data_IF_968102306194
#
_entry.id   IF_968102306194
#
_cell.length_a   1.000
_cell.length_b   1.000
_cell.length_c   1.000
_cell.angle_alpha   90.00
_cell.angle_beta   90.00
_cell.angle_gamma   90.00
#
_symmetry.space_group_name_H-M   'P 1'
#
loop_
_entity.id
_entity.type
_entity.pdbx_description
1 polymer ?
#
# COMPACT_ATOMS: atom_id res chain seq x y z
N UNK A 1 -38.97 -2.85 14.44
CA UNK A 1 -38.16 -3.27 15.10
C UNK A 1 -37.56 -4.16 13.21
N UNK A 2 -36.50 -3.52 13.20
CA UNK A 2 -36.15 -4.10 11.36
C UNK A 2 -34.76 -4.87 12.23
N UNK A 3 -34.59 -6.32 11.65
CA UNK A 3 -33.47 -6.87 11.86
C UNK A 3 -32.85 -7.27 10.86
N UNK A 4 -31.16 -7.33 10.81
CA UNK A 4 -30.46 -7.11 9.39
C UNK A 4 -30.22 -8.43 9.51
N UNK A 5 -30.02 -9.37 8.27
CA UNK A 5 -29.46 -10.50 8.66
C UNK A 5 -28.75 -10.75 7.17
N UNK A 6 -27.26 -10.83 7.15
CA UNK A 6 -26.23 -10.96 5.80
C UNK A 6 -26.99 -12.33 5.11
N UNK A 7 -27.23 -13.16 4.22
CA UNK A 7 -27.34 -13.91 3.45
C UNK A 7 -26.73 -14.26 2.37
N UNK A 8 -25.70 -13.77 1.86
CA UNK A 8 -24.83 -14.03 1.07
C UNK A 8 -23.93 -12.83 1.11
N UNK A 9 -22.58 -13.36 1.23
CA UNK A 9 -21.40 -12.38 1.63
C UNK A 9 -20.91 -11.62 0.25
N UNK A 10 -20.30 -10.46 0.71
CA UNK A 10 -19.96 -9.81 -0.73
C UNK A 10 -18.77 -10.79 -1.34
N UNK A 11 -19.21 -10.86 -2.95
CA UNK A 11 -18.11 -11.63 -3.59
C UNK A 11 -17.18 -10.64 -4.57
N UNK A 12 -17.55 -9.51 -4.58
CA UNK A 12 -16.11 -8.55 -5.21
C UNK A 12 -15.15 -8.15 -4.35
N UNK A 13 -13.78 -8.50 -5.07
CA UNK A 13 -12.59 -8.16 -4.35
C UNK A 13 -12.37 -6.49 -4.51
N UNK A 14 -12.43 -6.04 -3.60
CA UNK A 14 -11.76 -4.30 -3.62
C UNK A 14 -10.44 -4.03 -3.74
N UNK A 15 -9.71 -4.66 -2.70
CA UNK A 15 -8.45 -4.36 -2.49
C UNK A 15 -7.35 -6.07 -2.05
N UNK A 16 -6.46 -6.05 -2.95
CA UNK A 16 -5.86 -7.74 -2.40
C UNK A 16 -4.54 -7.01 -2.15
N UNK A 17 -4.11 -7.27 -0.87
CA UNK A 17 -2.32 -7.68 -0.61
C UNK A 17 -1.34 -8.78 -0.44
N UNK A 18 -0.25 -8.75 -0.65
CA UNK A 18 0.39 -10.04 -0.71
C UNK A 18 1.55 -9.76 0.60
N UNK A 19 1.54 -10.62 1.33
CA UNK A 19 2.33 -10.15 2.50
C UNK A 19 2.79 -11.44 3.29
N UNK A 20 3.87 -11.56 4.05
CA UNK A 20 4.43 -12.36 4.90
C UNK A 20 3.50 -12.93 6.28
N UNK A 21 2.10 -12.54 6.20
CA UNK A 21 1.60 -12.62 7.24
C UNK A 21 1.51 -13.71 8.78
N UNK A 22 1.50 -14.85 8.15
CA UNK A 22 1.16 -15.97 8.67
C UNK A 22 2.12 -16.56 9.49
N UNK A 23 3.43 -16.41 8.66
CA UNK A 23 4.48 -17.18 8.78
C UNK A 23 5.08 -16.19 7.79
N UNK A 24 6.88 -16.49 8.33
CA UNK A 24 8.05 -14.96 7.54
C UNK A 24 8.41 -16.07 6.17
N UNK A 25 8.38 -17.42 5.82
CA UNK A 25 8.11 -17.69 4.43
C UNK A 25 6.71 -18.24 3.91
N UNK A 26 5.42 -18.11 5.16
CA UNK A 26 4.21 -18.21 3.77
C UNK A 26 4.17 -17.13 2.98
N UNK A 27 3.61 -17.29 2.01
CA UNK A 27 3.63 -16.61 0.83
C UNK A 27 1.62 -16.27 0.94
N UNK A 28 1.34 -15.50 1.69
CA UNK A 28 -0.16 -15.24 2.04
C UNK A 28 -0.49 -13.66 1.01
N UNK A 29 -2.05 -14.48 0.78
CA UNK A 29 -2.49 -12.90 -0.35
C UNK A 29 -3.82 -13.12 0.75
N UNK A 30 -4.34 -11.74 0.75
CA UNK A 30 -4.93 -11.26 1.98
C UNK A 30 -5.70 -10.44 0.77
N UNK A 31 -7.38 -10.70 1.06
CA UNK A 31 -8.21 -10.07 0.01
C UNK A 31 -9.41 -9.39 0.82
N UNK A 32 -9.83 -8.09 0.57
CA UNK A 32 -10.97 -7.56 1.15
C UNK A 32 -12.34 -7.51 0.14
N UNK A 33 -12.92 -8.10 0.65
CA UNK A 33 -14.73 -8.12 0.29
C UNK A 33 -15.55 -7.28 0.62
N UNK A 34 -15.39 -5.71 0.99
CA UNK A 34 -16.68 -5.03 1.67
C UNK A 34 -16.14 -5.08 2.97
N UNK A 35 -16.90 -5.93 3.76
CA UNK A 35 -17.49 -5.77 5.12
C UNK A 35 -16.23 -7.35 5.06
N UNK A 36 -15.74 -8.51 4.24
CA UNK A 36 -15.35 -9.29 4.77
C UNK A 36 -13.39 -9.27 4.71
N UNK A 37 -12.65 -10.20 5.71
CA UNK A 37 -11.51 -10.19 5.20
C UNK A 37 -10.78 -11.45 5.07
N UNK A 38 -10.41 -12.02 3.72
CA UNK A 38 -10.06 -13.39 3.89
C UNK A 38 -8.38 -13.34 3.54
N UNK A 39 -7.87 -14.39 4.41
CA UNK A 39 -6.63 -14.61 4.30
C UNK A 39 -6.23 -15.89 3.72
N UNK A 40 -5.64 -16.12 2.18
CA UNK A 40 -5.03 -16.97 1.49
C UNK A 40 -3.68 -17.13 1.47
N UNK A 41 -3.30 -18.64 1.51
CA UNK A 41 -1.96 -19.10 1.57
C UNK A 41 -1.85 -19.70 -0.54
N UNK A 42 -1.01 -19.15 -0.81
CA UNK A 42 -0.38 -19.90 -2.51
C UNK A 42 0.63 -20.88 -2.13
N UNK A 43 0.02 -21.95 -2.49
CA UNK A 43 0.23 -23.29 -2.60
C UNK A 43 0.61 -23.71 -4.03
N UNK A 44 1.55 -24.20 -4.36
CA UNK A 44 2.02 -24.96 -5.30
C UNK A 44 1.83 -26.52 -5.32
N UNK A 45 0.78 -27.11 -6.40
CA UNK A 45 0.08 -27.93 -6.59
C UNK A 45 0.67 -28.54 -7.60
N UNK A 46 1.26 -29.91 -7.67
CA UNK A 46 1.73 -31.00 -9.00
C UNK A 46 0.37 -31.24 -9.34
N UNK A 47 -0.07 -31.33 -10.49
CA UNK A 47 -1.39 -31.61 -11.11
C UNK A 47 -0.59 -33.16 -12.41
N UNK A 48 -1.49 -34.14 -12.08
CA UNK A 48 -1.25 -35.00 -13.23
C UNK A 48 -2.31 -35.04 -14.57
N UNK A 49 -2.11 -34.69 -15.77
CA UNK A 49 -2.42 -35.07 -17.11
C UNK A 49 -2.55 -36.40 -17.35
N UNK A 50 -3.81 -37.02 -17.10
CA UNK A 50 -3.88 -38.34 -17.92
C UNK A 50 -3.79 -37.70 -19.54
N UNK A 51 -2.78 -38.22 -20.08
CA UNK A 51 -3.83 -37.73 -21.81
C UNK A 51 -4.45 -38.88 -21.97
N UNK A 52 -5.66 -38.70 -22.40
CA UNK A 52 -6.67 -39.26 -23.27
C UNK A 52 -6.35 -39.44 -24.21
N UNK A 53 -5.53 -40.43 -25.12
CA UNK A 53 -5.35 -40.35 -26.78
C UNK A 53 -6.84 -40.96 -27.50
N UNK A 54 -7.29 -39.81 -27.73
CA UNK A 54 -8.46 -40.13 -28.47
C UNK A 54 -8.04 -41.30 -29.77
N UNK A 55 -8.42 -42.57 -29.76
CA UNK A 55 -8.65 -43.35 -30.62
C UNK A 55 -9.76 -42.78 -31.78
N UNK A 56 -8.66 -42.22 -31.95
CA UNK A 56 -9.02 -41.84 -33.67
C UNK A 56 -8.95 -43.07 -34.50
N UNK A 57 -10.47 -43.62 -34.85
CA UNK A 57 -10.72 -44.58 -35.69
C UNK A 57 -9.96 -44.70 -36.90
N UNK A 58 -9.48 -46.29 -37.29
CA UNK A 58 -8.69 -46.25 -38.23
C UNK A 58 -9.32 -47.56 -38.11
N UNK A 59 -10.46 -48.32 -38.80
CA UNK A 59 -10.76 -49.60 -39.52
C UNK A 59 -9.45 -49.95 -40.58
N UNK A 60 -8.96 -51.18 -40.73
CA UNK A 60 -8.49 -51.55 -41.77
C UNK A 60 -8.84 -53.20 -41.67
N UNK A 61 -9.08 -53.50 -42.44
CA UNK A 61 -9.56 -55.09 -42.96
C UNK A 61 -8.30 -55.91 -43.02
N UNK A 62 -8.91 -57.21 -42.75
CA UNK A 62 -7.62 -58.73 -42.84
C UNK A 62 -6.75 -59.17 -43.83
N UNK A 63 -6.28 -59.53 -43.92
CA UNK A 63 -5.30 -61.00 -44.85
C UNK A 63 -4.02 -60.11 -45.44
N UNK A 64 -2.96 -60.97 -45.35
CA UNK A 64 -2.57 -62.36 -45.54
C UNK A 64 -0.91 -62.53 -45.39
N UNK A 65 -0.88 -63.77 -44.55
CA UNK A 65 0.35 -64.33 -45.09
C UNK A 65 1.88 -64.38 -44.74
N UNK A 66 2.66 -64.93 -43.88
CA UNK A 66 4.03 -65.30 -43.84
C UNK A 66 5.48 -64.85 -43.51
N UNK A 67 5.55 -65.20 -42.28
CA UNK A 67 7.16 -66.04 -42.04
C UNK A 67 8.14 -65.33 -42.37
N UNK A 68 9.05 -64.49 -41.37
CA UNK A 68 10.15 -64.42 -40.99
C UNK A 68 10.63 -64.25 -39.58
N UNK A 69 11.34 -65.41 -38.18
CA UNK A 69 11.81 -65.25 -37.31
C UNK A 69 12.65 -63.92 -37.28
N UNK A 70 12.91 -62.82 -36.68
CA UNK A 70 13.92 -61.98 -36.14
C UNK A 70 13.48 -62.03 -35.14
N UNK A 71 14.20 -62.38 -33.97
CA UNK A 71 13.71 -61.70 -32.56
C UNK A 71 14.87 -60.31 -32.41
N UNK A 72 13.72 -59.31 -32.28
CA UNK A 72 13.81 -58.15 -31.86
C UNK A 72 13.53 -57.44 -30.61
N UNK A 73 14.87 -57.75 -29.33
CA UNK A 73 14.21 -57.37 -28.01
C UNK A 73 14.43 -55.96 -28.37
N UNK A 74 13.35 -55.07 -28.07
CA UNK A 74 13.25 -53.63 -27.50
C UNK A 74 11.79 -52.85 -28.14
N UNK A 75 10.84 -53.60 -26.70
CA UNK A 75 9.89 -52.53 -26.16
C UNK A 75 9.88 -52.48 -24.80
N UNK A 76 10.58 -52.23 -23.93
CA UNK A 76 11.09 -51.39 -23.23
C UNK A 76 9.89 -50.64 -22.85
N UNK A 77 9.17 -50.65 -21.78
CA UNK A 77 8.05 -49.48 -21.91
C UNK A 77 8.49 -48.36 -21.58
N UNK A 78 8.73 -47.70 -22.34
CA UNK A 78 9.33 -46.36 -22.32
C UNK A 78 8.00 -45.33 -21.56
N UNK A 79 8.09 -45.24 -20.51
CA UNK A 79 7.08 -44.91 -19.55
C UNK A 79 7.35 -43.30 -20.44
N UNK A 80 5.67 -42.57 -20.80
CA UNK A 80 5.89 -41.54 -21.57
C UNK A 80 6.51 -40.90 -20.53
N UNK A 81 6.93 -39.71 -20.94
CA UNK A 81 7.70 -38.59 -19.67
C UNK A 81 6.77 -38.04 -19.40
N UNK A 82 6.21 -38.53 -17.89
CA UNK A 82 5.21 -37.86 -17.21
C UNK A 82 5.30 -36.28 -17.20
N UNK A 83 4.42 -35.64 -17.59
CA UNK A 83 5.12 -33.89 -17.93
C UNK A 83 4.14 -33.62 -16.77
N UNK A 84 4.64 -33.10 -15.71
CA UNK A 84 4.35 -32.77 -14.33
C UNK A 84 4.57 -30.76 -14.75
N UNK A 85 3.31 -30.55 -14.47
CA UNK A 85 2.85 -28.85 -14.18
C UNK A 85 2.67 -28.85 -13.16
N UNK A 86 3.20 -27.48 -12.70
CA UNK A 86 3.11 -27.13 -11.19
C UNK A 86 1.99 -26.38 -11.73
N UNK A 87 0.72 -26.20 -10.56
CA UNK A 87 -0.52 -25.33 -10.69
C UNK A 87 -0.38 -24.92 -9.36
N UNK A 88 -0.88 -23.32 -9.31
CA UNK A 88 -0.80 -22.56 -8.04
C UNK A 88 -2.05 -22.62 -7.57
N UNK A 89 -2.41 -22.78 -6.41
CA UNK A 89 -3.53 -22.75 -5.92
C UNK A 89 -4.00 -21.81 -4.79
N UNK A 90 -4.88 -21.35 -4.90
CA UNK A 90 -4.98 -20.29 -3.53
C UNK A 90 -5.79 -21.17 -2.12
N UNK A 91 -5.23 -21.64 -1.41
CA UNK A 91 -5.98 -22.02 0.30
C UNK A 91 -6.53 -21.26 1.22
N UNK A 92 -7.69 -20.88 1.35
CA UNK A 92 -8.71 -20.07 2.46
C UNK A 92 -8.01 -20.66 3.90
N UNK A 93 -7.27 -19.76 4.80
CA UNK A 93 -6.60 -19.61 5.75
C UNK A 93 -7.57 -19.27 6.38
N UNK A 94 -8.15 -18.46 6.29
CA UNK A 94 -9.21 -17.47 7.39
C UNK A 94 -9.75 -16.44 6.58
N UNK A 95 -11.08 -16.04 7.42
CA UNK A 95 -12.33 -15.58 7.03
C UNK A 95 -12.61 -14.46 7.94
N UNK A 96 -12.75 -13.32 8.17
CA UNK A 96 -13.00 -12.66 9.41
C UNK A 96 -14.29 -11.53 8.51
N UNK A 97 -15.61 -11.50 9.17
CA UNK A 97 -16.75 -10.40 9.13
C UNK A 97 -16.15 -8.90 9.91
N UNK A 98 -15.76 -7.66 9.18
CA UNK A 98 -15.10 -6.87 9.96
C UNK A 98 -16.31 -5.92 10.02
N UNK A 99 -16.59 -5.36 11.16
CA UNK A 99 -17.88 -4.49 11.30
C UNK A 99 -17.34 -2.81 10.73
N UNK A 100 -17.47 -3.14 9.28
CA UNK A 100 -17.05 -1.42 8.54
C UNK A 100 -16.64 -2.16 7.10
N UNK A 101 -17.13 -0.93 6.59
CA UNK A 101 -16.45 -1.58 5.14
C UNK A 101 -14.58 -0.99 5.09
N UNK A 102 -14.04 -1.87 4.51
CA UNK A 102 -13.02 -1.57 4.23
C UNK A 102 -12.49 -1.10 3.17
N UNK A 103 -11.81 -0.10 3.15
CA UNK A 103 -11.49 1.15 2.50
C UNK A 103 -10.19 0.79 1.56
N UNK A 104 -9.03 0.40 2.51
CA UNK A 104 -7.64 -0.15 2.05
C UNK A 104 -7.07 -0.71 2.84
N UNK A 105 -6.21 -1.80 2.59
CA UNK A 105 -5.01 -2.60 3.02
C UNK A 105 -4.28 -2.24 2.65
N UNK A 106 -3.03 -2.13 4.00
CA UNK A 106 -1.56 -2.08 4.25
C UNK A 106 -0.70 -2.80 4.90
N UNK A 107 0.70 -3.28 4.82
CA UNK A 107 1.55 -3.80 5.43
C UNK A 107 2.21 -2.47 5.75
N UNK A 108 2.92 -3.28 6.89
CA UNK A 108 4.09 -2.84 7.74
C UNK A 108 4.92 -3.51 8.01
N UNK A 109 6.19 -3.34 8.40
CA UNK A 109 7.10 -4.50 9.40
C UNK A 109 7.80 -3.67 10.61
N UNK A 110 7.43 -4.41 11.68
CA UNK A 110 7.14 -3.97 13.24
C UNK A 110 8.43 -4.06 13.44
N UNK A 111 8.90 -2.99 14.68
CA UNK A 111 9.88 -3.04 15.85
C UNK A 111 10.23 -4.93 16.81
N UNK A 112 8.62 -5.65 16.70
CA UNK A 112 9.05 -6.68 17.38
C UNK A 112 9.37 -7.78 16.80
N UNK A 113 9.06 -7.67 15.62
CA UNK A 113 9.05 -8.96 14.52
C UNK A 113 9.12 -8.69 13.22
N UNK A 114 10.37 -8.40 12.51
CA UNK A 114 10.73 -7.76 11.27
C UNK A 114 11.00 -8.74 10.25
N UNK A 115 10.16 -10.18 10.36
CA UNK A 115 9.95 -11.48 9.81
C UNK A 115 8.73 -11.61 9.29
N UNK A 116 7.50 -11.29 10.13
CA UNK A 116 6.44 -11.01 10.01
C UNK A 116 5.92 -9.84 9.56
N UNK A 117 5.16 -9.78 8.54
CA UNK A 117 4.17 -8.18 8.04
C UNK A 117 3.01 -8.32 8.90
N UNK A 118 2.65 -7.08 9.70
CA UNK A 118 1.98 -6.35 10.16
C UNK A 118 0.59 -6.06 9.11
N UNK A 119 -0.64 -6.31 9.36
CA UNK A 119 -1.79 -5.67 8.49
C UNK A 119 -2.32 -4.22 9.09
N UNK A 120 -2.45 -3.46 8.48
CA UNK A 120 -3.03 -1.94 9.15
C UNK A 120 -4.58 -2.06 7.82
N UNK A 121 -5.71 -2.37 8.95
CA UNK A 121 -7.33 -1.97 7.46
C UNK A 121 -7.39 -0.73 8.20
N UNK A 122 -7.88 -0.13 6.71
CA UNK A 122 -8.37 0.92 7.25
C UNK A 122 -10.02 1.07 6.17
N UNK A 123 -10.86 1.19 7.16
CA UNK A 123 -12.25 0.63 7.24
C UNK A 123 -12.73 2.51 7.32
N UNK A 124 -14.02 2.63 6.79
CA UNK A 124 -14.59 3.85 5.99
C UNK A 124 -14.87 4.86 7.55
N UNK A 125 -14.89 6.06 7.21
CA UNK A 125 -14.75 7.31 8.39
C UNK A 125 -13.57 6.98 9.03
N UNK A 126 -12.41 7.09 8.48
CA UNK A 126 -11.03 7.15 8.69
C UNK A 126 -10.91 6.38 9.84
N UNK A 127 -10.40 5.47 10.32
CA UNK A 127 -11.18 4.19 11.35
C UNK A 127 -9.20 3.03 10.81
N UNK A 128 -8.27 3.28 11.70
CA UNK A 128 -7.16 2.49 11.32
C UNK A 128 -7.37 1.15 12.42
N UNK A 129 -7.32 -0.34 11.89
CA UNK A 129 -7.37 -1.15 13.04
C UNK A 129 -5.65 -1.94 12.31
N UNK A 130 -4.75 -2.19 13.64
CA UNK A 130 -3.76 -2.49 12.99
C UNK A 130 -3.32 -3.85 13.87
N UNK A 131 -3.37 -4.94 12.97
CA UNK A 131 -3.73 -6.50 13.62
C UNK A 131 -2.67 -7.28 13.52
N UNK A 132 -2.01 -8.46 13.94
CA UNK A 132 -1.26 -9.49 13.67
C UNK A 132 -1.90 -10.91 13.60
N UNK A 133 -0.85 -11.33 12.86
CA UNK A 133 -1.23 -12.74 12.92
C UNK A 133 -0.72 -13.82 14.75
N UNK A 134 -1.79 -14.36 14.99
CA UNK A 134 -1.35 -15.06 16.26
C UNK A 134 -1.49 -16.50 15.70
N UNK A 135 -0.69 -17.06 16.23
CA UNK A 135 0.16 -18.43 15.86
C UNK A 135 -0.53 -19.02 16.71
N UNK A 136 -0.56 -19.06 17.85
CA UNK A 136 -0.70 -20.05 18.72
C UNK A 136 -2.55 -20.29 18.52
N UNK A 137 -3.52 -19.14 18.67
CA UNK A 137 -4.69 -18.96 18.44
C UNK A 137 -5.09 -19.38 17.37
N UNK A 138 -4.01 -19.73 16.07
CA UNK A 138 -4.34 -19.23 14.42
C UNK A 138 -5.44 -18.21 14.22
N UNK A 139 -5.45 -17.26 14.38
CA UNK A 139 -6.69 -16.35 14.35
C UNK A 139 -5.49 -14.62 14.44
N UNK A 140 -6.55 -13.75 13.82
CA UNK A 140 -6.07 -12.19 13.85
C UNK A 140 -5.76 -11.71 16.03
N UNK A 141 -4.82 -10.72 15.70
CA UNK A 141 -4.88 -10.24 17.19
C UNK A 141 -4.99 -8.77 16.80
N UNK A 142 -5.63 -7.81 17.84
CA UNK A 142 -5.85 -6.71 17.46
C UNK A 142 -4.49 -6.10 18.51
N UNK A 143 -3.82 -5.20 17.64
CA UNK A 143 -2.48 -4.53 18.45
C UNK A 143 -3.02 -3.29 18.56
N UNK A 144 -3.40 -2.00 17.87
CA UNK A 144 -3.76 -0.89 18.06
C UNK A 144 -5.05 -0.96 16.86
N UNK A 145 -5.79 0.54 17.96
CA UNK A 145 -6.97 0.72 16.85
C UNK A 145 -6.85 2.07 17.06
N UNK A 146 -7.15 3.25 15.90
CA UNK A 146 -7.00 4.34 16.08
C UNK A 146 -8.03 5.23 15.19
N UNK A 147 -8.79 5.87 16.07
CA UNK A 147 -10.19 6.69 15.84
C UNK A 147 -9.99 7.93 15.46
N UNK A 148 -10.04 8.38 14.42
CA UNK A 148 -9.67 10.12 14.07
C UNK A 148 -11.37 10.24 13.66
N UNK A 149 -12.30 9.92 13.44
CA UNK A 149 -13.40 10.18 13.05
C UNK A 149 -13.57 11.51 14.03
N UNK A 150 -14.19 11.99 15.16
CA UNK A 150 -14.43 13.00 15.93
C UNK A 150 -13.87 14.30 15.72
N UNK A 151 -12.28 14.24 15.44
CA UNK A 151 -11.49 14.80 15.20
C UNK A 151 -11.54 15.23 13.91
N UNK A 152 -11.48 14.66 12.94
CA UNK A 152 -12.15 15.16 11.71
C UNK A 152 -13.21 15.78 11.32
N UNK A 153 -14.21 15.29 12.07
CA UNK A 153 -15.64 15.95 12.21
C UNK A 153 -15.59 17.42 12.13
N UNK A 154 -14.44 18.02 13.58
CA UNK A 154 -14.33 19.05 14.02
C UNK A 154 -13.87 19.58 13.04
N UNK A 155 -13.01 19.61 11.93
CA UNK A 155 -12.30 19.74 11.30
C UNK A 155 -13.07 20.05 9.93
N UNK A 156 -13.95 19.61 9.31
CA UNK A 156 -14.46 19.22 8.18
C UNK A 156 -15.84 19.70 8.16
N UNK A 157 -15.91 20.30 6.81
CA UNK A 157 -17.66 21.36 6.71
C UNK A 157 -18.27 20.00 6.11
N UNK A 158 -17.86 19.07 5.59
CA UNK A 158 -18.28 18.15 4.71
C UNK A 158 -18.61 17.01 5.73
N UNK A 159 -19.60 16.24 5.27
CA UNK A 159 -19.81 14.76 5.83
C UNK A 159 -19.00 13.96 5.22
N UNK A 160 -17.85 13.72 6.44
CA UNK A 160 -16.25 12.67 5.81
C UNK A 160 -17.20 11.45 5.41
N UNK A 161 -18.53 10.71 5.48
CA UNK A 161 -18.87 9.81 5.12
C UNK A 161 -18.69 9.53 3.78
N UNK A 162 -18.81 10.65 2.54
CA UNK A 162 -18.88 11.25 1.41
C UNK A 162 -17.42 11.33 0.47
N UNK A 163 -16.54 11.87 1.34
CA UNK A 163 -15.44 12.12 1.72
C UNK A 163 -14.40 10.50 0.90
N UNK A 164 -13.68 11.11 -0.35
CA UNK A 164 -12.86 9.77 -0.21
C UNK A 164 -11.48 9.86 0.08
N UNK A 165 -11.55 8.63 0.93
CA UNK A 165 -10.44 8.64 2.01
C UNK A 165 -9.16 7.89 1.32
N UNK A 166 -8.32 8.02 1.10
CA UNK A 166 -7.16 7.79 0.72
C UNK A 166 -6.21 7.85 2.00
N UNK A 167 -5.66 5.93 2.26
CA UNK A 167 -4.80 5.73 2.98
C UNK A 167 -3.64 5.02 2.49
N UNK A 168 -2.42 5.33 2.74
CA UNK A 168 -0.87 4.87 2.03
C UNK A 168 -0.33 4.86 3.12
N UNK A 169 1.05 3.78 2.98
CA UNK A 169 1.90 3.48 3.95
C UNK A 169 3.28 3.67 3.59
N UNK A 170 4.19 4.49 4.42
CA UNK A 170 5.88 4.55 3.54
C UNK A 170 6.28 2.76 3.32
N UNK A 171 6.77 2.46 2.01
CA UNK A 171 7.51 1.51 1.79
C UNK A 171 8.60 0.95 2.62
N UNK A 172 9.19 2.29 3.37
CA UNK A 172 10.57 2.08 4.51
C UNK A 172 10.10 1.97 5.66
N UNK A 173 8.46 1.59 5.64
CA UNK A 173 7.98 1.28 7.28
C UNK A 173 8.37 2.30 8.01
N UNK A 174 8.68 4.00 7.77
CA UNK A 174 8.66 4.55 8.52
C UNK A 174 7.23 4.95 9.33
N UNK A 175 6.38 5.68 8.38
CA UNK A 175 4.53 5.72 8.57
C UNK A 175 3.65 5.16 7.92
N UNK A 176 2.51 5.62 8.41
CA UNK A 176 1.19 5.47 7.77
C UNK A 176 0.81 6.65 7.58
N UNK A 177 -0.15 7.23 6.68
CA UNK A 177 -1.06 8.16 7.01
C UNK A 177 -2.14 8.13 6.39
N UNK A 178 -3.50 8.92 6.28
CA UNK A 178 -4.42 8.68 5.54
C UNK A 178 -4.98 10.47 5.35
N UNK A 179 -5.14 10.65 4.37
CA UNK A 179 -5.73 12.04 3.38
C UNK A 179 -7.41 11.64 3.59
N UNK A 180 -7.87 12.80 3.94
CA UNK A 180 -9.33 12.71 3.94
C UNK A 180 -9.70 14.42 3.91
N UNK A 181 -9.89 14.63 2.56
CA UNK A 181 -10.55 16.61 2.68
C UNK A 181 -9.56 17.52 2.86
N UNK A 182 -8.05 16.79 2.40
CA UNK A 182 -6.98 17.99 2.63
C UNK A 182 -6.77 18.18 4.19
N UNK A 183 -7.25 16.74 4.82
CA UNK A 183 -6.53 16.50 6.49
C UNK A 183 -5.82 15.84 6.01
N UNK A 184 -4.55 15.62 6.83
CA UNK A 184 -3.41 14.13 6.42
C UNK A 184 -3.60 13.81 8.37
N UNK A 185 -3.48 12.61 8.28
CA UNK A 185 -3.63 12.05 9.36
C UNK A 185 -1.93 11.48 9.55
N UNK A 186 -1.23 11.52 10.26
CA UNK A 186 -0.23 10.73 10.09
C UNK A 186 0.35 9.73 11.25
N UNK A 187 0.75 8.38 11.26
CA UNK A 187 0.94 7.80 12.40
C UNK A 187 2.16 7.35 12.18
N UNK A 188 3.38 7.86 12.69
CA UNK A 188 4.68 7.31 12.78
C UNK A 188 4.85 5.66 13.64
N UNK A 189 5.68 5.28 12.51
CA UNK A 189 6.14 3.67 13.75
C UNK A 189 7.39 4.11 14.53
N UNK A 190 7.53 3.54 15.68
CA UNK A 190 8.84 3.23 16.13
C UNK A 190 10.45 2.75 15.67
N UNK A 191 11.03 3.17 15.66
CA UNK A 191 12.13 2.54 15.00
C UNK A 191 13.06 1.63 16.34
N UNK A 192 13.94 0.62 15.87
CA UNK A 192 14.87 -0.09 16.43
C UNK A 192 15.94 1.05 16.78
N UNK A 193 16.00 1.39 17.76
CA UNK A 193 17.22 2.70 18.23
C UNK A 193 18.59 2.37 18.24
N UNK A 194 18.63 1.23 17.30
CA UNK A 194 20.13 0.56 16.59
C UNK A 194 21.25 1.29 15.97
N UNK A 195 20.22 2.16 15.03
CA UNK A 195 20.72 3.05 13.94
C UNK A 195 20.98 4.49 14.49
N UNK A 196 21.16 4.81 16.36
CA UNK A 196 21.14 6.50 16.67
C UNK A 196 22.22 6.38 17.47
N UNK A 197 23.19 5.10 17.19
CA UNK A 197 24.43 5.01 18.00
C UNK A 197 25.19 5.06 17.10
N UNK A 198 25.96 5.97 16.09
CA UNK A 198 26.88 6.73 15.21
C UNK A 198 27.15 8.09 15.13
N UNK A 199 27.38 8.66 16.27
CA UNK A 199 27.66 9.71 16.22
C UNK A 199 27.75 10.68 17.77
N UNK A 200 27.88 10.34 18.95
CA UNK A 200 28.47 10.59 20.47
C UNK A 200 29.12 10.10 20.92
N UNK A 201 30.30 9.97 20.70
CA UNK A 201 31.63 9.57 21.69
C UNK A 201 32.15 11.50 22.13
N UNK A 202 31.85 11.22 23.30
CA UNK A 202 32.70 11.95 23.81
C UNK A 202 31.62 12.69 25.26
N UNK A 203 31.34 12.41 26.02
CA UNK A 203 31.08 12.41 27.17
C UNK A 203 32.54 12.54 28.08
N UNK A 204 33.16 12.98 28.06
CA UNK A 204 33.83 13.19 28.98
C UNK A 204 34.03 14.43 30.67
N UNK A 205 33.21 13.63 31.68
CA UNK A 205 32.48 14.15 32.98
C UNK A 205 33.97 14.97 33.71
N UNK A 206 34.12 16.05 33.35
CA UNK A 206 34.87 16.44 34.89
C UNK A 206 34.07 17.34 36.12
N UNK A 207 33.98 16.95 37.00
CA UNK A 207 33.32 17.25 38.12
C UNK A 207 34.21 18.50 38.45
N UNK A 208 33.46 20.02 38.53
CA UNK A 208 34.03 20.85 40.03
C UNK A 208 32.87 21.44 40.56
N UNK A 209 33.38 21.28 41.66
CA UNK A 209 32.45 22.02 43.09
C UNK A 209 32.17 22.84 43.15
N UNK A 210 31.31 23.53 43.72
CA UNK A 210 31.21 24.76 45.09
C UNK A 210 30.74 25.68 44.35
N UNK A 211 29.06 26.34 44.50
CA UNK A 211 29.06 27.19 45.88
C UNK A 211 27.59 27.81 46.38
N UNK A 212 27.15 27.71 48.04
CA UNK A 212 26.57 28.57 48.23
C UNK A 212 24.97 28.21 48.55
N UNK A 213 24.60 28.78 49.80
CA UNK A 213 22.76 28.77 50.43
C UNK A 213 22.49 30.27 50.39
N UNK A 214 21.31 30.93 50.01
CA UNK A 214 20.61 30.91 51.09
C UNK A 214 19.17 31.84 50.56
N UNK A 215 18.09 31.92 50.59
CA UNK A 215 16.65 32.39 49.83
C UNK A 215 16.00 33.74 50.10
N UNK A 216 15.49 34.33 49.46
CA UNK A 216 14.50 35.56 49.79
C UNK A 216 14.17 35.87 48.50
N UNK A 217 13.09 36.56 47.84
CA UNK A 217 12.00 37.04 48.32
C UNK A 217 10.88 36.67 47.51
N UNK A 218 9.72 36.62 47.93
CA UNK A 218 8.24 36.86 47.26
C UNK A 218 8.44 37.52 46.25
N UNK A 219 7.13 37.29 44.80
CA UNK A 219 6.19 38.16 44.41
C UNK A 219 5.54 37.38 43.62
N UNK A 220 4.15 37.17 43.66
CA UNK A 220 2.89 36.98 42.83
C UNK A 220 2.32 36.62 41.68
N UNK A 221 2.06 36.44 41.02
CA UNK A 221 1.14 36.17 40.12
C UNK A 221 0.10 35.05 39.79
N UNK A 222 -1.26 35.10 40.56
CA UNK A 222 -2.08 33.87 40.26
C UNK A 222 -2.46 34.16 38.57
N UNK A 223 -2.65 33.05 38.12
CA UNK A 223 -4.21 32.69 37.21
C UNK A 223 -4.48 31.53 37.26
N UNK A 224 -5.65 30.94 37.21
CA UNK A 224 -6.43 29.92 37.74
C UNK A 224 -7.16 29.29 36.79
N UNK A 225 -7.03 27.62 36.53
CA UNK A 225 -7.89 27.06 35.94
C UNK A 225 -7.89 25.62 36.52
N UNK A 226 -9.40 25.75 37.26
CA UNK A 226 -10.12 24.56 37.84
C UNK A 226 -10.04 23.05 37.73
N UNK A 227 -9.69 22.37 38.00
CA UNK A 227 -10.14 21.43 38.31
C UNK A 227 -11.09 20.11 39.03
N UNK A 228 -12.33 20.11 38.69
CA UNK A 228 -13.33 19.17 39.38
C UNK A 228 -12.68 17.50 39.87
N UNK A 229 -12.72 17.85 41.52
CA UNK A 229 -12.48 16.86 41.84
C UNK A 229 -13.61 16.33 43.20
N UNK A 230 -14.94 15.14 43.34
CA UNK A 230 -15.32 15.37 44.00
C UNK A 230 -15.41 14.46 45.17
N UNK A 231 -14.96 14.74 46.60
CA UNK A 231 -15.03 14.28 47.95
C UNK A 231 -14.64 13.27 48.16
N UNK A 232 -13.69 12.78 48.98
CA UNK A 232 -13.33 12.69 50.03
C UNK A 232 -14.16 11.29 50.78
N UNK A 233 -13.76 10.33 51.56
CA UNK A 233 -13.71 9.96 52.66
C UNK A 233 -12.28 9.66 53.50
N UNK A 234 -12.15 10.61 54.69
CA UNK A 234 -11.26 10.19 55.99
C UNK A 234 -11.16 8.72 56.72
N UNK A 235 -10.09 8.53 57.00
CA UNK A 235 -9.79 7.96 58.25
C UNK A 235 -7.90 7.67 58.52
N UNK A 236 -7.37 8.18 59.47
CA UNK A 236 -6.60 8.23 60.37
C UNK A 236 -6.05 7.14 61.10
N UNK A 237 -4.75 6.61 61.16
CA UNK A 237 -4.11 5.12 61.63
C UNK A 237 -2.61 5.40 61.39
N UNK A 238 -1.87 5.73 61.99
CA UNK A 238 -0.39 5.24 62.86
C UNK A 238 0.96 4.70 61.78
N UNK A 239 1.76 5.12 62.53
CA UNK A 239 3.15 5.28 62.29
C UNK A 239 3.50 3.07 62.51
N UNK A 240 4.08 2.82 61.37
CA UNK A 240 5.22 2.07 61.69
C UNK A 240 6.39 1.94 60.34
N UNK A 241 7.75 1.67 60.48
CA UNK A 241 8.44 1.65 59.56
C UNK A 241 8.82 0.06 59.82
N UNK A 242 8.37 -0.57 58.55
CA UNK A 242 9.29 -2.34 58.11
C UNK A 242 9.21 -2.21 57.01
N UNK A 243 10.47 -2.24 56.52
CA UNK A 243 11.44 -2.72 54.96
C UNK A 243 10.89 -4.02 54.91
N UNK A 244 9.84 -4.62 53.38
CA UNK A 244 10.06 -5.53 53.15
C UNK A 244 10.45 -5.53 51.51
N UNK A 245 11.82 -5.19 51.31
CA UNK A 245 11.68 -5.93 49.64
C UNK A 245 10.58 -6.71 49.02
N UNK A 246 9.96 -5.89 48.48
CA UNK A 246 9.06 -6.46 46.95
C UNK A 246 10.05 -6.63 45.91
N UNK A 247 10.69 -7.40 45.65
CA UNK A 247 11.01 -7.38 43.75
C UNK A 247 10.50 -6.68 43.14
N UNK A 248 10.37 -6.20 42.32
CA UNK A 248 9.60 -5.64 40.96
C UNK A 248 9.92 -6.98 40.53
N UNK A 249 8.98 -7.68 40.28
CA UNK A 249 9.12 -8.51 39.25
C UNK A 249 8.78 -7.39 37.96
N UNK A 250 9.51 -7.66 36.88
CA UNK A 250 10.14 -6.65 35.33
C UNK A 250 9.08 -7.38 35.02
N UNK A 251 7.78 -6.77 34.90
CA UNK A 251 6.70 -7.00 33.98
C UNK A 251 7.48 -6.85 32.44
N UNK A 252 7.36 -7.79 31.17
CA UNK A 252 7.87 -7.26 30.51
C UNK A 252 7.54 -6.34 29.66
N UNK A 253 8.82 -5.38 29.12
CA UNK A 253 8.33 -4.05 28.45
C UNK A 253 7.92 -4.42 27.40
N UNK A 254 6.79 -4.59 27.14
CA UNK A 254 5.91 -4.04 25.76
C UNK A 254 6.73 -2.80 25.01
N UNK A 255 7.47 -3.30 24.06
CA UNK A 255 7.78 -2.41 23.21
C UNK A 255 6.75 -1.50 22.55
N UNK A 256 7.11 -0.17 22.94
CA UNK A 256 5.63 0.67 21.99
C UNK A 256 6.23 0.45 20.61
N UNK A 257 5.38 0.25 19.68
CA UNK A 257 4.98 -0.06 18.10
C UNK A 257 4.59 1.45 17.69
N UNK A 258 4.01 2.18 18.23
CA UNK A 258 3.80 3.41 17.54
C UNK A 258 4.59 4.67 18.24
N UNK A 259 4.04 5.72 17.70
CA UNK A 259 4.72 7.43 17.99
C UNK A 259 3.49 7.83 17.99
N UNK A 260 2.97 8.57 18.57
CA UNK A 260 1.52 9.84 18.90
C UNK A 260 1.28 10.14 17.81
N UNK A 261 -0.16 9.45 16.75
CA UNK A 261 -0.28 10.15 15.88
C UNK A 261 -0.85 11.42 15.85
N UNK A 262 -0.70 12.88 14.56
CA UNK A 262 -1.12 14.09 14.70
C UNK A 262 -1.97 14.13 13.66
N UNK A 263 -2.65 15.10 13.34
CA UNK A 263 -3.12 15.59 11.86
C UNK A 263 -2.74 16.91 11.57
N UNK A 264 -2.84 16.98 10.65
CA UNK A 264 -2.21 18.28 9.65
C UNK A 264 -3.03 18.82 8.96
N UNK A 265 -3.17 19.73 8.73
CA UNK A 265 -3.88 20.33 7.19
C UNK A 265 -2.96 20.71 5.86
N UNK A 266 -3.47 19.88 4.86
CA UNK A 266 -2.52 20.15 3.67
C UNK A 266 -1.71 21.37 3.22
N UNK A 267 -2.14 22.55 3.83
CA UNK A 267 -1.65 23.81 3.43
C UNK A 267 -0.44 24.05 4.44
N UNK A 268 -1.00 23.28 5.60
CA UNK A 268 0.42 23.49 6.69
C UNK A 268 1.51 22.73 6.05
N UNK A 269 1.28 21.88 4.93
CA UNK A 269 2.31 20.69 4.93
C UNK A 269 3.04 21.66 3.48
N UNK A 270 2.24 22.20 2.98
CA UNK A 270 3.25 22.70 1.41
C UNK A 270 1.98 23.82 1.14
N UNK A 271 2.39 25.07 0.60
CA UNK A 271 1.56 26.23 0.70
C UNK A 271 0.83 25.93 -0.68
N UNK A 272 -0.61 26.27 -0.90
CA UNK A 272 -1.73 26.27 -1.69
C UNK A 272 -2.10 24.65 -2.23
N UNK A 273 -1.56 23.69 -1.50
CA UNK A 273 -1.86 22.43 -1.37
C UNK A 273 -3.53 22.50 -1.22
N UNK A 274 -4.54 22.34 -2.73
CA UNK A 274 -5.98 22.39 -2.24
C UNK A 274 -6.22 21.34 -3.33
N UNK A 275 -7.33 20.96 -3.31
CA UNK A 275 -7.83 19.78 -4.33
C UNK A 275 -7.22 18.51 -5.17
N UNK A 276 -6.74 17.90 -3.80
CA UNK A 276 -5.62 16.52 -3.91
C UNK A 276 -6.65 15.60 -4.78
N UNK A 277 -5.80 15.43 -5.65
CA UNK A 277 -6.15 14.37 -6.55
C UNK A 277 -6.03 12.91 -6.23
N UNK A 278 -4.71 12.43 -5.95
CA UNK A 278 -3.83 11.35 -5.22
C UNK A 278 -2.32 11.89 -4.77
N UNK A 279 -2.52 11.21 -3.89
CA UNK A 279 -0.85 11.21 -2.87
C UNK A 279 -1.04 9.79 -2.90
N UNK A 280 0.90 9.46 -3.07
CA UNK A 280 1.57 8.11 -3.06
C UNK A 280 2.84 8.35 -2.28
N UNK A 281 3.55 7.15 -1.58
CA UNK A 281 4.38 7.63 -0.85
C UNK A 281 5.72 6.91 -1.95
N UNK A 282 7.06 7.30 -1.81
CA UNK A 282 8.06 7.07 -2.83
C UNK A 282 8.74 6.06 -1.87
N UNK A 283 9.94 5.42 -2.74
CA UNK A 283 10.58 4.49 -2.68
C UNK A 283 12.03 5.46 -2.51
N UNK A 284 13.08 4.28 -1.87
CA UNK A 284 14.33 5.14 -1.84
C UNK A 284 14.56 6.51 -1.20
N UNK A 285 13.82 6.71 -0.66
CA UNK A 285 14.54 8.19 0.37
C UNK A 285 14.62 7.95 1.72
N UNK A 286 15.17 7.89 2.27
CA UNK A 286 15.72 8.25 3.67
C UNK A 286 14.46 8.81 5.00
N UNK A 287 13.96 9.78 4.38
CA UNK A 287 12.70 9.99 5.18
C UNK A 287 11.51 9.82 4.57
N UNK A 288 10.29 9.80 4.72
CA UNK A 288 8.90 9.06 4.42
C UNK A 288 8.83 10.47 3.54
N UNK A 289 8.40 10.15 2.10
CA UNK A 289 8.27 11.30 0.94
C UNK A 289 7.72 10.68 0.09
N UNK A 290 6.36 11.51 0.27
CA UNK A 290 5.35 11.52 -0.83
C UNK A 290 5.18 12.42 -1.58
N UNK A 291 4.65 12.00 -3.14
CA UNK A 291 4.29 13.17 -4.33
C UNK A 291 3.06 12.84 -3.99
N UNK A 292 2.26 14.33 -3.95
CA UNK A 292 1.07 14.63 -3.75
C UNK A 292 0.43 15.25 -5.41
N UNK A 293 -0.36 14.75 -5.66
CA UNK A 293 -0.86 15.55 -7.11
C UNK A 293 -2.02 16.70 -6.40
N UNK A 294 -2.12 17.23 -7.01
CA UNK A 294 -3.43 18.69 -6.84
C UNK A 294 -4.05 19.22 -7.33
N UNK A 295 -4.37 20.31 -7.47
CA UNK A 295 -5.47 21.24 -8.27
C UNK A 295 -5.26 22.69 -7.27
N UNK A 296 -4.54 23.45 -7.28
CA UNK A 296 -4.24 24.46 -6.47
C UNK A 296 -5.30 25.97 -6.63
N UNK A 297 -6.03 26.34 -8.31
CA UNK A 297 -6.93 27.04 -8.26
C UNK A 297 -8.39 26.37 -8.42
N UNK A 298 -8.40 24.99 -9.27
CA UNK A 298 -9.48 24.87 -9.44
C UNK A 298 -9.65 23.46 -9.87
N UNK A 299 -10.57 22.48 -9.65
CA UNK A 299 -10.61 21.35 -10.21
C UNK A 299 -11.66 21.59 -11.70
N UNK A 300 -10.44 20.71 -12.95
CA UNK A 300 -11.24 21.14 -14.57
C UNK A 300 -11.47 19.76 -14.79
N UNK A 301 -12.73 20.08 -15.82
CA UNK A 301 -13.20 18.63 -16.65
C UNK A 301 -13.07 18.70 -18.27
N UNK A 302 -13.18 18.23 -18.93
CA UNK A 302 -13.37 17.50 -19.88
C UNK A 302 -14.28 19.49 -20.71
N UNK A 303 -15.07 19.47 -20.60
CA UNK A 303 -15.63 20.85 -20.61
C UNK A 303 -15.12 22.45 -20.28
N UNK A 304 -14.46 22.24 -19.36
CA UNK A 304 -13.96 23.65 -18.84
C UNK A 304 -12.60 23.76 -19.35
N UNK A 305 -12.15 22.85 -20.11
CA UNK A 305 -10.56 22.74 -20.65
C UNK A 305 -10.57 24.67 -21.60
N UNK A 306 -11.50 25.21 -22.49
CA UNK A 306 -10.92 26.12 -22.94
C UNK A 306 -10.83 26.98 -22.06
N UNK A 307 -10.65 26.58 -20.66
CA UNK A 307 -10.52 27.96 -19.35
C UNK A 307 -9.72 27.68 -18.63
N UNK A 308 -9.23 26.20 -18.47
CA UNK A 308 -8.42 25.41 -17.15
C UNK A 308 -7.76 24.44 -17.85
N UNK A 309 -6.56 24.60 -18.55
CA UNK A 309 -6.22 23.56 -18.88
C UNK A 309 -4.81 23.44 -18.56
N UNK A 310 -4.76 22.01 -18.46
CA UNK A 310 -3.23 22.16 -17.83
C UNK A 310 -2.94 21.96 -16.14
N UNK A 311 -3.99 22.39 -15.51
CA UNK A 311 -4.22 22.71 -13.93
C UNK A 311 -3.73 22.20 -12.83
N UNK A 312 -3.21 21.06 -13.23
CA UNK A 312 -2.41 20.07 -12.31
C UNK A 312 -1.22 20.69 -12.01
N UNK A 313 -0.76 20.32 -10.37
CA UNK A 313 0.57 20.37 -10.13
C UNK A 313 1.03 18.83 -9.27
N UNK A 314 2.24 18.69 -9.28
CA UNK A 314 3.03 17.82 -8.41
C UNK A 314 3.67 17.89 -7.76
N UNK A 315 3.83 18.06 -6.34
CA UNK A 315 5.16 18.07 -5.39
C UNK A 315 5.43 17.00 -4.60
N UNK A 316 6.51 16.78 -4.81
CA UNK A 316 7.06 15.76 -4.01
C UNK A 316 7.58 16.64 -2.46
N UNK A 317 7.54 16.31 -1.35
CA UNK A 317 7.32 16.32 -0.39
C UNK A 317 8.22 15.51 0.53
N UNK A 318 9.28 15.37 1.34
CA UNK A 318 10.09 15.16 2.48
C UNK A 318 9.33 15.37 3.66
N UNK A 319 8.98 14.51 4.31
CA UNK A 319 8.08 14.86 5.60
C UNK A 319 9.08 14.34 6.79
N UNK A 320 9.40 15.81 7.85
CA UNK A 320 9.94 15.41 9.33
C UNK A 320 9.32 14.87 10.47
N UNK A 321 8.34 13.80 10.42
CA UNK A 321 7.31 13.66 11.54
C UNK A 321 8.14 13.95 12.92
N UNK A 322 9.34 14.07 13.15
CA UNK A 322 9.34 14.82 14.85
C UNK A 322 8.99 16.65 15.12
N UNK A 323 9.58 17.50 13.74
CA UNK A 323 9.18 18.31 13.89
C UNK A 323 7.65 18.96 12.86
N UNK A 324 7.47 17.53 12.49
CA UNK A 324 5.83 18.17 12.35
C UNK A 324 5.65 18.65 11.15
N UNK A 325 6.67 18.98 10.18
CA UNK A 325 7.25 19.67 8.77
C UNK A 325 7.19 19.49 7.34
N UNK A 326 7.29 19.86 6.38
CA UNK A 326 7.56 18.99 5.14
C UNK A 326 8.37 20.13 4.29
N UNK A 327 9.29 19.30 3.68
CA UNK A 327 10.75 19.98 2.68
C UNK A 327 10.11 19.52 1.20
N UNK A 328 10.02 20.86 0.47
CA UNK A 328 9.86 20.50 -1.43
C UNK A 328 10.83 20.15 -1.62
N UNK A 329 11.09 19.25 -2.29
CA UNK A 329 12.00 18.36 -3.56
C UNK A 329 11.79 18.64 -4.79
N UNK A 330 10.62 18.38 -5.32
CA UNK A 330 10.69 18.89 -6.81
C UNK A 330 9.01 19.28 -6.85
N UNK A 331 8.59 20.03 -7.90
CA UNK A 331 7.85 20.43 -8.08
C UNK A 331 7.84 20.74 -9.41
N UNK A 332 6.66 20.12 -10.10
CA UNK A 332 6.19 20.31 -11.64
C UNK A 332 4.92 21.25 -11.69
N UNK A 333 4.79 21.83 -12.69
CA UNK A 333 3.24 22.50 -13.10
C UNK A 333 3.23 22.45 -14.17
N UNK A 334 1.81 23.08 -14.72
CA UNK A 334 1.21 22.53 -16.08
C UNK A 334 0.65 20.78 -16.49
N UNK A 335 0.57 20.46 -15.26
CA UNK A 335 0.22 19.18 -15.98
C UNK A 335 -0.96 18.90 -15.76
N UNK A 336 -1.26 17.91 -16.88
CA UNK A 336 -3.08 17.48 -17.87
C UNK A 336 -3.76 17.10 -16.96
N UNK A 337 -4.90 17.62 -16.94
CA UNK A 337 -6.20 17.99 -15.89
C UNK A 337 -6.49 16.78 -15.69
N UNK A 338 -6.15 15.48 -16.77
CA UNK A 338 -6.90 14.00 -16.59
C UNK A 338 -6.03 13.36 -15.70
N UNK A 339 -5.07 13.60 -14.95
CA UNK A 339 -4.22 12.63 -14.20
C UNK A 339 -5.20 12.40 -13.36
N UNK A 340 -5.00 10.90 -12.88
CA UNK A 340 -5.97 10.63 -11.89
C UNK A 340 -5.19 10.09 -10.45
N UNK A 341 -3.52 8.94 -11.04
CA UNK A 341 -3.23 8.41 -9.75
C UNK A 341 -1.54 8.22 -10.34
N UNK A 342 -1.18 8.19 -8.44
CA UNK A 342 0.30 8.10 -8.60
C UNK A 342 0.55 6.62 -8.28
N UNK A 343 1.39 5.92 -9.09
CA UNK A 343 2.02 4.75 -9.07
C UNK A 343 3.34 4.80 -8.44
N UNK A 344 4.07 4.54 -7.12
CA UNK A 344 5.40 4.77 -6.82
C UNK A 344 6.28 3.46 -7.57
N UNK A 345 7.02 3.41 -8.04
CA UNK A 345 7.98 2.47 -8.21
C UNK A 345 9.30 1.97 -7.84
N UNK A 346 9.21 0.75 -7.09
CA UNK A 346 10.22 0.30 -6.43
C UNK A 346 11.63 0.14 -7.33
N UNK A 347 12.54 -0.37 -6.02
CA UNK A 347 13.86 -0.30 -6.73
C UNK A 347 14.28 -2.05 -7.89
N UNK A 348 14.87 -1.82 -9.49
CA UNK A 348 16.24 -0.74 -9.15
C UNK A 348 15.05 0.59 -9.87
N UNK A 349 14.48 0.63 -10.57
CA UNK A 349 13.69 1.49 -11.39
C UNK A 349 13.75 2.82 -10.51
N UNK A 350 13.66 3.12 -9.62
CA UNK A 350 12.59 4.17 -8.69
C UNK A 350 11.76 5.14 -9.50
N UNK A 351 11.94 6.08 -8.88
CA UNK A 351 10.80 7.22 -9.09
C UNK A 351 9.12 6.69 -9.12
N UNK A 352 8.34 7.39 -10.05
CA UNK A 352 7.00 7.09 -10.36
C UNK A 352 6.13 7.36 -11.13
N UNK A 353 5.53 6.48 -11.80
CA UNK A 353 4.38 7.12 -12.45
C UNK A 353 2.99 8.10 -12.25
N UNK A 354 2.65 8.98 -13.33
CA UNK A 354 1.51 9.38 -12.80
C UNK A 354 0.50 8.76 -14.37
N UNK A 355 -0.57 8.61 -13.93
CA UNK A 355 -1.45 7.67 -14.60
C UNK A 355 -2.54 9.16 -15.17
N UNK A 356 -2.70 9.36 -16.52
CA UNK A 356 -4.31 10.29 -16.62
C UNK A 356 -5.14 9.14 -17.34
N UNK A 357 -5.89 9.99 -17.72
CA UNK A 357 -7.10 8.89 -19.14
C UNK A 357 -6.38 8.80 -20.38
N UNK A 358 -5.70 10.01 -20.67
CA UNK A 358 -4.77 9.96 -22.40
C UNK A 358 -3.41 9.66 -22.59
N UNK A 359 -2.37 9.35 -21.32
CA UNK A 359 -1.23 9.66 -21.17
C UNK A 359 -0.75 9.25 -20.07
N UNK A 360 0.61 8.40 -19.76
CA UNK A 360 1.64 7.92 -19.31
C UNK A 360 2.92 8.52 -19.18
N UNK A 361 2.82 9.40 -17.62
CA UNK A 361 4.19 10.01 -17.85
C UNK A 361 4.60 8.92 -16.51
N UNK A 362 6.44 9.30 -16.52
CA UNK A 362 6.91 8.96 -15.73
C UNK A 362 8.08 9.83 -15.26
N UNK A 363 7.90 9.76 -14.27
CA UNK A 363 9.22 10.91 -12.97
C UNK A 363 10.24 10.32 -13.02
N UNK A 364 11.37 10.18 -13.02
CA UNK A 364 12.39 9.42 -12.29
C UNK A 364 13.24 10.26 -10.84
N UNK A 365 13.65 9.47 -10.37
CA UNK A 365 14.44 10.15 -9.35
C UNK A 365 15.18 11.52 -9.05
N UNK A 366 15.40 11.93 -10.56
CA UNK A 366 16.17 12.99 -10.42
C UNK A 366 15.32 14.01 -10.66
N UNK A 367 13.95 14.23 -10.94
CA UNK A 367 13.09 14.69 -11.20
C UNK A 367 13.07 15.44 -12.43
N UNK A 368 13.39 14.04 -13.77
CA UNK A 368 13.03 14.16 -15.09
C UNK A 368 11.71 13.82 -15.66
N UNK A 369 10.43 14.43 -15.75
CA UNK A 369 9.22 13.93 -16.55
C UNK A 369 9.62 13.71 -18.66
N UNK A 370 9.31 11.95 -18.26
CA UNK A 370 8.97 11.32 -19.45
C UNK A 370 7.85 10.95 -19.95
N UNK A 371 7.02 11.69 -20.82
CA UNK A 371 5.46 10.57 -20.92
C UNK A 371 5.44 10.38 -21.98
N UNK A 372 3.91 9.73 -22.45
CA UNK A 372 3.51 8.99 -23.66
C UNK A 372 2.08 9.22 -23.67
N UNK A 373 1.68 9.92 -24.92
CA UNK A 373 0.34 9.99 -25.67
C UNK A 373 0.12 9.10 -25.45
N UNK A 374 -1.32 8.12 -25.27
CA UNK A 374 -1.34 7.02 -25.62
C UNK A 374 -2.72 6.81 -26.69
N UNK A 375 -3.56 8.07 -26.82
CA UNK A 375 -4.01 8.15 -28.06
C UNK A 375 -4.33 9.73 -27.95
N UNK A 376 -5.08 9.72 -29.73
CA UNK A 376 -5.53 11.17 -30.56
C UNK A 376 -6.36 12.49 -29.46
N UNK A 377 -6.78 11.53 -28.22
CA UNK A 377 -7.55 12.85 -27.68
C UNK A 377 -6.10 13.90 -26.84
N UNK A 378 -5.47 12.91 -26.73
CA UNK A 378 -3.96 14.00 -26.02
C UNK A 378 -3.62 14.99 -26.16
N UNK A 379 -3.70 15.59 -27.74
CA UNK A 379 -3.67 16.28 -28.52
C UNK A 379 -4.84 17.12 -28.20
N UNK A 380 -6.20 17.03 -27.78
CA UNK A 380 -6.92 18.32 -27.61
C UNK A 380 -6.76 18.78 -26.23
N UNK A 381 -6.69 17.85 -25.44
CA UNK A 381 -6.71 17.80 -23.92
C UNK A 381 -5.49 18.36 -23.39
N UNK A 382 -4.75 18.47 -23.86
CA UNK A 382 -3.06 18.99 -22.94
C UNK A 382 -2.05 19.79 -23.84
N UNK A 383 -1.30 20.76 -23.41
CA UNK A 383 -0.51 21.15 -24.06
C UNK A 383 1.18 20.84 -23.96
N UNK A 384 1.61 19.75 -23.10
CA UNK A 384 2.75 19.22 -22.66
C UNK A 384 2.73 18.64 -23.42
N UNK A 385 4.01 18.40 -24.08
CA UNK A 385 4.97 17.89 -24.86
C UNK A 385 5.31 16.33 -24.49
N UNK A 386 4.47 15.28 -25.16
CA UNK A 386 5.18 13.95 -24.84
C UNK A 386 5.30 13.50 -26.00
N UNK A 387 5.81 12.08 -26.21
CA UNK A 387 5.87 11.38 -26.80
C UNK A 387 5.03 10.66 -27.56
N UNK A 388 4.47 10.42 -28.86
CA UNK A 388 3.50 10.34 -29.73
C UNK A 388 2.90 8.61 -29.48
N UNK A 389 2.08 7.99 -28.97
CA UNK A 389 2.12 6.59 -29.14
C UNK A 389 0.46 6.39 -29.38
N UNK A 390 -0.08 7.87 -30.06
CA UNK A 390 -1.48 7.74 -30.58
C UNK A 390 -2.09 6.41 -30.70
N UNK A 391 -0.88 5.60 -32.25
CA UNK A 391 -1.31 4.42 -32.99
C UNK A 391 -1.60 3.03 -31.91
N UNK A 392 -1.82 3.20 -30.63
CA UNK A 392 -2.34 2.48 -29.88
C UNK A 392 -3.55 2.54 -29.33
N UNK A 393 -4.31 3.74 -29.50
CA UNK A 393 -6.07 3.62 -29.36
C UNK A 393 -6.04 3.25 -27.43
N UNK A 394 -5.26 3.54 -26.94
CA UNK A 394 -5.55 3.28 -25.36
C UNK A 394 -5.92 4.29 -24.54
N UNK A 395 -7.16 3.74 -23.67
CA UNK A 395 -7.89 4.72 -22.84
C UNK A 395 -7.54 4.33 -21.46
N UNK A 396 -6.95 4.41 -20.58
CA UNK A 396 -6.35 4.46 -19.17
C UNK A 396 -7.61 4.66 -18.10
N UNK A 397 -8.44 5.18 -18.48
CA UNK A 397 -9.21 5.09 -17.42
C UNK A 397 -9.45 3.84 -16.28
N UNK A 398 -9.58 4.53 -14.82
CA UNK A 398 -9.81 3.11 -14.10
C UNK A 398 -8.80 2.36 -13.89
N UNK A 399 -7.55 2.60 -14.34
CA UNK A 399 -6.66 1.34 -14.80
C UNK A 399 -5.70 0.94 -13.16
N UNK A 400 -5.64 -0.57 -13.84
CA UNK A 400 -4.77 -0.65 -12.19
C UNK A 400 -3.05 -0.92 -13.01
N UNK A 401 -2.18 -0.48 -12.11
CA UNK A 401 -0.46 -0.22 -12.11
C UNK A 401 0.02 -1.16 -11.12
N UNK A 402 0.71 -2.48 -11.51
CA UNK A 402 1.41 -3.07 -10.31
C UNK A 402 2.50 -3.09 -11.09
N UNK A 403 3.97 -3.15 -10.51
CA UNK A 403 5.23 -3.17 -10.88
C UNK A 403 5.64 -4.52 -10.36
N UNK A 404 6.35 -5.84 -11.31
CA UNK A 404 6.82 -7.12 -11.70
C UNK A 404 7.88 -7.12 -11.88
N UNK A 405 9.36 -7.98 -11.70
CA UNK A 405 10.23 -8.04 -11.99
C UNK A 405 11.21 -6.94 -11.54
N UNK A 406 12.21 -6.68 -12.53
CA UNK A 406 13.31 -5.37 -12.30
C UNK A 406 13.37 -4.38 -13.17
N UNK A 407 12.37 -4.38 -14.28
CA UNK A 407 12.03 -3.44 -15.34
C UNK A 407 10.73 -3.57 -15.88
N UNK A 408 10.37 -3.88 -15.29
CA UNK A 408 8.69 -3.87 -15.82
C UNK A 408 7.52 -3.74 -15.18
N UNK A 409 6.39 -2.80 -15.49
CA UNK A 409 5.43 -2.33 -14.98
C UNK A 409 3.85 -3.08 -15.62
N UNK A 410 3.29 -4.14 -14.89
CA UNK A 410 1.79 -4.11 -15.39
C UNK A 410 0.81 -3.23 -15.61
N UNK A 411 0.05 -3.19 -16.64
CA UNK A 411 -1.33 -2.21 -16.18
C UNK A 411 -2.14 -2.55 -17.11
N UNK A 412 -3.34 -2.75 -16.12
CA UNK A 412 -4.28 -3.72 -16.70
C UNK A 412 -5.32 -2.10 -16.77
N UNK A 413 -6.26 -2.61 -18.18
CA UNK A 413 -7.04 -1.78 -18.56
C UNK A 413 -8.82 -1.94 -17.79
N UNK A 414 -9.44 -1.37 -17.40
CA UNK A 414 -10.52 -1.63 -17.50
C UNK A 414 -11.52 -2.39 -18.11
N UNK A 415 -11.02 -2.41 -19.40
CA UNK A 415 -11.03 -3.65 -20.62
C UNK A 415 -10.82 -5.25 -19.89
N UNK A 416 -9.95 -5.34 -19.49
CA UNK A 416 -9.19 -6.42 -18.54
C UNK A 416 -7.84 -6.78 -19.59
N UNK A 417 -7.25 -5.83 -20.70
CA UNK A 417 -6.10 -6.12 -21.26
C UNK A 417 -5.36 -5.96 -20.30
N UNK A 418 -4.19 -6.09 -20.97
CA UNK A 418 -2.50 -6.86 -20.33
C UNK A 418 -1.67 -5.94 -21.10
N UNK A 419 -1.15 -4.30 -20.43
CA UNK A 419 0.13 -3.51 -21.20
C UNK A 419 1.30 -3.90 -20.36
N UNK A 420 2.52 -4.60 -21.05
CA UNK A 420 3.85 -4.20 -20.19
C UNK A 420 4.62 -2.68 -21.01
N UNK A 421 4.84 -2.21 -19.62
CA UNK A 421 5.82 -1.11 -19.82
C UNK A 421 7.29 -1.62 -19.30
N UNK A 422 7.86 -1.58 -20.30
CA UNK A 422 9.62 -1.59 -19.61
C UNK A 422 10.39 -0.56 -19.97
N UNK A 423 11.28 -0.68 -18.61
CA UNK A 423 11.96 0.39 -18.35
C UNK A 423 13.46 0.26 -18.21
N UNK A 424 14.44 0.80 -19.36
CA UNK A 424 15.48 0.87 -19.88
C UNK A 424 16.39 1.55 -18.38
N UNK A 425 17.05 0.38 -18.01
CA UNK A 425 18.08 1.66 -16.99
C UNK A 425 19.40 1.85 -17.36
N UNK A 426 19.85 1.99 -18.14
CA UNK A 426 21.16 2.22 -19.25
C UNK A 426 21.28 3.22 -19.03
N UNK A 427 22.71 4.04 -18.02
CA UNK A 427 23.21 4.62 -17.80
C UNK A 427 23.13 5.68 -16.53
N UNK A 428 22.38 4.91 -15.58
CA UNK A 428 22.48 5.41 -14.18
C UNK A 428 21.07 6.26 -14.04
N UNK A 429 20.21 6.23 -14.99
CA UNK A 429 18.82 6.44 -14.92
C UNK A 429 17.57 6.36 -15.85
N UNK A 430 16.62 5.65 -15.05
CA UNK A 430 15.61 5.02 -15.98
C UNK A 430 15.10 5.75 -16.51
N UNK A 431 14.06 4.76 -17.44
CA UNK A 431 13.67 5.82 -18.85
C UNK A 431 12.37 4.66 -19.52
N UNK A 432 11.35 5.11 -19.91
CA UNK A 432 10.35 4.44 -20.57
C UNK A 432 11.48 3.77 -22.17
N UNK A 433 11.64 2.51 -22.15
CA UNK A 433 11.90 1.82 -23.51
C UNK A 433 11.14 1.28 -23.77
N UNK A 434 9.83 0.15 -23.96
CA UNK A 434 8.94 -0.24 -24.80
C UNK A 434 7.40 0.48 -23.84
N UNK A 435 6.40 0.07 -24.41
CA UNK A 435 5.00 -0.27 -24.25
C UNK A 435 4.98 -1.38 -25.48
N UNK A 436 4.38 -2.39 -24.56
CA UNK A 436 3.74 -3.58 -25.73
C UNK A 436 2.01 -4.05 -24.89
N UNK A 437 1.70 -4.51 -25.54
CA UNK A 437 -0.17 -4.96 -25.23
C UNK A 437 0.44 -6.57 -25.48
N UNK A 438 -0.07 -7.60 -24.32
CA UNK A 438 0.56 -8.92 -23.19
C UNK A 438 -0.67 -9.63 -24.34
N UNK A 439 -1.06 -10.32 -25.35
CA UNK A 439 -1.62 -11.62 -25.76
C UNK A 439 -2.31 -12.04 -24.62
N UNK A 440 -3.67 -11.83 -24.25
CA UNK A 440 -4.43 -12.50 -22.77
C UNK A 440 -3.98 -14.23 -23.17
N UNK A 441 -3.97 -14.63 -24.65
CA UNK A 441 -3.84 -16.42 -24.59
C UNK A 441 -2.98 -16.77 -24.56
N UNK A 442 -1.48 -15.64 -24.00
CA UNK A 442 0.03 -16.49 -24.12
C UNK A 442 -0.29 -16.40 -22.25
N UNK A 443 -0.77 -15.79 -21.56
CA UNK A 443 -0.21 -15.86 -20.17
C UNK A 443 -1.48 -16.09 -19.27
N UNK A 444 -2.83 -16.23 -19.48
CA UNK A 444 -3.78 -16.77 -19.02
C UNK A 444 -4.74 -17.61 -19.58
N UNK A 445 -4.63 -18.60 -20.30
CA UNK A 445 -5.27 -19.64 -21.27
C UNK A 445 -6.51 -19.91 -20.32
N UNK A 446 -6.35 -19.83 -19.82
CA UNK A 446 -7.77 -20.67 -18.49
C UNK A 446 -8.08 -19.80 -18.51
N UNK A 447 -8.23 -18.20 -18.27
CA UNK A 447 -8.73 -16.65 -17.69
C UNK A 447 -9.87 -16.41 -18.75
N UNK A 448 -10.77 -16.88 -18.82
CA UNK A 448 -11.96 -16.00 -19.41
C UNK A 448 -12.41 -14.80 -18.73
N UNK A 449 -11.82 -14.06 -19.36
CA UNK A 449 -12.31 -12.43 -19.12
C UNK A 449 -13.97 -12.42 -19.50
N UNK A 450 -14.48 -12.50 -19.18
CA UNK A 450 -16.41 -12.56 -19.55
C UNK A 450 -16.29 -10.68 -19.86
N UNK A 451 -16.06 -10.79 -21.31
CA UNK A 451 -16.72 -9.38 -21.51
C UNK A 451 -18.17 -9.06 -21.35
N UNK A 452 -18.82 -8.54 -19.95
CA UNK A 452 -19.82 -7.78 -19.76
C UNK A 452 -19.90 -6.92 -20.39
N UNK A 453 -20.63 -7.08 -22.05
CA UNK A 453 -20.93 -6.21 -22.66
C UNK A 453 -22.29 -5.35 -22.00
N UNK A 454 -22.66 -4.62 -20.86
CA UNK A 454 -23.20 -4.23 -20.47
C UNK A 454 -24.53 -3.66 -21.73
N UNK A 455 -25.61 -4.19 -22.38
CA UNK A 455 -26.60 -3.87 -22.98
C UNK A 455 -27.60 -2.62 -22.78
#
# INVERSE_FOLDING_TARGET
MEVYNQFIEPSTCLQSLYCNFTSPEARNLVISKGTLLQVFQVIETESKEKQQVNAIGLETKSSEALDNEVETFINKEVASPETYYSENKLSLIAEYRINGEIVNLTKFKSVEDETVDYLIISTRVAKLSIVKWDVENHCISTVSLHYYEPSLECLSTEELAKNQIRHRTDPNNLCTSIEINEQFVFLPFEKNNSDRIEGLDDDDDEDEDDDDYDPTEEQNHNESVIIMDDNEDETKGTDNKSKTNTTKQQQPETKKLFTSSFIMNASSLFPGLTNIVDYQYLHSYNNPTIAVLYAPESMSWAGYLPNSKDNLQLTVLSLDLENKQATSIMNFSNLPYDLESIYALPDPVNGFLLMGCNDIIYVNNVGSLKGLAVNSFYKQTSDLLLKDLSQLELFLEYCKVEYFGDDEALIILESGQFLSLKFDLSGGTSTIDKVSLIDEKQFYPDIKISNLTWK
#
